data_IF_779831623674
#
_entry.id   IF_779831623674
#
_cell.length_a   1.000
_cell.length_b   1.000
_cell.length_c   1.000
_cell.angle_alpha   90.00
_cell.angle_beta   90.00
_cell.angle_gamma   90.00
#
_symmetry.space_group_name_H-M   'P 1'
#
loop_
_entity.id
_entity.type
_entity.pdbx_description
1 polymer ?
#
# COMPACT_ATOMS: atom_id res chain seq x y z
N UNK A 1 43.96 -54.27 49.85
CA UNK A 1 43.49 -53.24 48.66
C UNK A 1 41.91 -52.66 48.22
N UNK A 2 41.69 -51.82 49.27
CA UNK A 2 40.53 -51.73 49.11
C UNK A 2 39.82 -50.75 47.26
N UNK A 3 38.84 -50.82 46.72
CA UNK A 3 38.21 -50.55 45.88
C UNK A 3 37.23 -49.68 46.00
N UNK A 4 37.89 -48.28 45.40
CA UNK A 4 36.96 -47.57 45.45
C UNK A 4 35.67 -47.56 44.23
N UNK A 5 34.60 -47.43 44.82
CA UNK A 5 33.56 -46.94 43.98
C UNK A 5 32.82 -45.68 44.18
N UNK A 6 33.10 -45.13 42.49
CA UNK A 6 32.91 -44.00 42.30
C UNK A 6 31.40 -44.02 41.80
N UNK A 7 30.65 -43.26 43.15
CA UNK A 7 29.64 -42.50 42.46
C UNK A 7 29.24 -41.38 41.60
N UNK A 8 28.75 -41.92 39.91
CA UNK A 8 28.52 -40.86 38.87
C UNK A 8 27.34 -40.40 39.71
N UNK A 9 27.40 -38.62 40.12
CA UNK A 9 26.52 -38.16 40.31
C UNK A 9 25.90 -37.41 38.82
N UNK A 10 24.96 -37.50 38.64
CA UNK A 10 23.86 -37.29 37.11
C UNK A 10 23.30 -35.92 37.28
N UNK A 11 23.57 -35.15 37.34
CA UNK A 11 23.11 -33.43 37.69
C UNK A 11 22.28 -32.87 36.31
N UNK A 12 21.07 -33.54 36.56
CA UNK A 12 20.05 -33.07 35.57
C UNK A 12 20.22 -31.84 35.81
N UNK A 13 20.28 -30.95 35.00
CA UNK A 13 20.44 -29.58 34.66
C UNK A 13 19.19 -29.21 33.74
N UNK A 14 17.87 -28.96 34.55
CA UNK A 14 16.84 -27.98 34.29
C UNK A 14 16.98 -27.49 33.33
N UNK A 15 17.11 -27.29 31.99
CA UNK A 15 16.86 -25.54 31.18
C UNK A 15 15.38 -25.87 31.26
N UNK A 16 15.37 -24.38 31.93
CA UNK A 16 14.01 -23.68 31.99
C UNK A 16 14.19 -23.25 30.73
N UNK A 17 13.52 -23.46 29.93
CA UNK A 17 13.12 -22.93 28.79
C UNK A 17 12.00 -21.68 28.81
N UNK A 18 12.05 -20.92 29.37
CA UNK A 18 11.44 -19.67 29.36
C UNK A 18 11.28 -19.25 27.97
N UNK A 19 9.87 -19.93 27.39
CA UNK A 19 9.05 -19.24 26.37
C UNK A 19 8.82 -17.84 26.93
N UNK A 20 9.38 -16.69 26.26
CA UNK A 20 8.62 -15.59 26.28
C UNK A 20 7.16 -15.44 25.48
N UNK A 21 6.28 -15.73 25.80
CA UNK A 21 4.74 -15.94 26.00
C UNK A 21 4.18 -14.88 27.09
N UNK A 22 4.26 -13.49 26.15
CA UNK A 22 4.02 -12.51 26.85
C UNK A 22 2.09 -13.16 27.56
N UNK A 23 1.52 -13.05 28.35
CA UNK A 23 -0.30 -13.58 28.30
C UNK A 23 -0.56 -12.36 27.67
N UNK A 24 -1.84 -13.14 26.42
CA UNK A 24 -3.20 -12.26 26.11
C UNK A 24 -3.72 -11.66 27.26
N UNK A 25 -3.13 -10.14 27.72
CA UNK A 25 -4.02 -9.37 28.62
C UNK A 25 -5.70 -8.79 28.14
N UNK A 26 -5.91 -9.40 27.21
CA UNK A 26 -7.08 -8.90 26.25
C UNK A 26 -8.11 -10.13 27.21
N UNK A 27 -9.38 -9.29 27.29
CA UNK A 27 -10.59 -10.01 27.85
C UNK A 27 -10.93 -12.00 26.76
N UNK A 28 -11.32 -12.43 27.63
CA UNK A 28 -11.21 -14.51 27.53
C UNK A 28 -12.54 -14.52 27.16
N UNK A 29 -13.30 -13.21 26.37
CA UNK A 29 -14.82 -13.26 26.33
C UNK A 29 -15.10 -12.53 25.21
N UNK A 30 -14.01 -11.98 24.51
CA UNK A 30 -13.54 -11.16 22.99
C UNK A 30 -14.05 -12.29 21.65
N UNK A 31 -14.62 -12.50 20.87
CA UNK A 31 -14.69 -13.16 19.78
C UNK A 31 -14.24 -12.58 18.64
N UNK A 32 -12.69 -12.18 17.66
CA UNK A 32 -12.60 -11.42 17.32
C UNK A 32 -13.67 -11.84 15.42
N UNK A 33 -14.12 -11.22 15.19
CA UNK A 33 -14.48 -11.30 13.70
C UNK A 33 -13.74 -12.75 12.30
N UNK A 34 -14.35 -13.42 11.63
CA UNK A 34 -13.69 -14.24 11.05
C UNK A 34 -13.11 -13.91 9.75
N UNK A 35 -12.46 -14.79 8.98
CA UNK A 35 -11.60 -13.84 7.70
C UNK A 35 -12.56 -14.13 6.92
N UNK A 36 -13.54 -14.77 6.30
CA UNK A 36 -14.68 -14.40 5.57
C UNK A 36 -14.98 -13.11 6.08
N UNK A 37 -15.57 -12.85 7.22
CA UNK A 37 -16.19 -11.16 7.55
C UNK A 37 -14.72 -10.13 7.16
N UNK A 38 -13.37 -10.31 7.24
CA UNK A 38 -12.51 -9.79 7.27
C UNK A 38 -12.40 -9.44 5.41
N UNK A 39 -12.49 -10.33 4.83
CA UNK A 39 -12.35 -10.29 3.62
C UNK A 39 -13.62 -9.31 3.04
N UNK A 40 -14.60 -9.50 3.31
CA UNK A 40 -16.06 -9.05 2.89
C UNK A 40 -15.76 -7.17 2.63
N UNK A 41 -15.42 -7.11 4.01
CA UNK A 41 -14.67 -5.74 5.15
C UNK A 41 -13.61 -5.38 4.00
N UNK A 42 -12.70 -6.09 3.95
CA UNK A 42 -11.58 -5.53 3.27
C UNK A 42 -12.20 -4.90 1.57
N UNK A 43 -12.78 -6.41 0.88
CA UNK A 43 -13.17 -5.74 -0.71
C UNK A 43 -14.00 -4.52 -0.31
N UNK A 44 -15.03 -4.35 0.43
CA UNK A 44 -16.03 -3.26 0.27
C UNK A 44 -15.28 -1.89 0.78
N UNK A 45 -14.02 -1.88 1.59
CA UNK A 45 -12.85 -1.07 2.21
C UNK A 45 -12.27 -0.44 0.69
N UNK A 46 -12.00 -1.44 -0.02
CA UNK A 46 -11.09 -1.25 -1.42
C UNK A 46 -11.90 -0.42 -2.33
N UNK A 47 -13.04 -0.90 -2.40
CA UNK A 47 -14.02 -0.38 -3.33
C UNK A 47 -14.32 1.50 -2.75
N UNK A 48 -14.56 1.25 -1.57
CA UNK A 48 -14.18 3.01 -1.23
C UNK A 48 -13.58 4.06 -1.65
N UNK A 49 -12.24 2.87 -1.04
CA UNK A 49 -11.13 3.69 -1.28
C UNK A 49 -10.43 4.05 -3.04
N UNK A 50 -11.24 3.17 -3.97
CA UNK A 50 -10.65 3.38 -5.24
C UNK A 50 -12.11 4.32 -5.89
N UNK A 51 -13.41 4.40 -5.49
CA UNK A 51 -14.03 5.40 -5.58
C UNK A 51 -14.27 6.72 -4.64
N UNK A 52 -13.70 6.78 -4.16
CA UNK A 52 -14.07 8.24 -3.18
C UNK A 52 -12.69 9.00 -2.90
N UNK A 53 -11.42 8.07 -2.54
CA UNK A 53 -10.43 8.79 -2.58
C UNK A 53 -9.22 8.85 -3.42
N UNK A 54 -8.83 10.32 -3.88
CA UNK A 54 -7.52 10.60 -5.04
C UNK A 54 -6.73 9.43 -4.95
N UNK A 55 -6.26 8.55 -5.22
CA UNK A 55 -5.49 7.74 -5.43
C UNK A 55 -4.00 7.95 -6.28
N UNK A 56 -3.06 7.87 -5.59
CA UNK A 56 -1.73 7.85 -6.61
C UNK A 56 -1.31 6.66 -7.14
N UNK A 57 -1.66 6.97 -8.68
CA UNK A 57 -0.90 5.69 -9.24
C UNK A 57 0.29 5.56 -10.58
N UNK A 58 0.88 6.32 -9.67
CA UNK A 58 2.30 6.24 -10.32
C UNK A 58 3.03 5.44 -9.72
N UNK A 59 3.89 4.26 -10.63
CA UNK A 59 4.54 3.25 -10.65
C UNK A 59 5.70 3.43 -9.38
N UNK A 60 6.45 4.02 -10.09
CA UNK A 60 7.85 4.81 -8.91
C UNK A 60 7.34 4.20 -7.64
N UNK A 61 6.01 5.64 -7.26
CA UNK A 61 5.75 5.84 -5.92
C UNK A 61 5.54 4.66 -5.22
N UNK A 62 4.47 4.09 -6.17
CA UNK A 62 3.93 3.00 -5.29
C UNK A 62 5.08 1.72 -5.09
N UNK A 63 5.97 1.39 -6.01
CA UNK A 63 6.72 0.65 -5.60
C UNK A 63 7.48 0.78 -4.97
N UNK A 64 7.73 2.21 -4.51
CA UNK A 64 8.91 2.19 -3.47
C UNK A 64 8.33 2.45 -2.14
N UNK A 65 6.84 2.62 -2.03
CA UNK A 65 6.13 2.15 -0.11
C UNK A 65 5.75 0.88 -0.49
N UNK A 66 5.79 -0.13 -1.50
CA UNK A 66 5.66 -1.01 -1.44
C UNK A 66 6.82 -2.34 -0.78
N UNK A 67 7.85 -1.89 -1.37
CA UNK A 67 9.40 -2.42 -0.92
C UNK A 67 9.43 -2.25 0.62
N UNK A 68 9.21 -0.50 1.37
CA UNK A 68 8.98 -0.42 2.51
C UNK A 68 8.07 -1.52 3.19
N UNK A 69 6.69 -1.34 2.77
CA UNK A 69 6.21 -1.91 3.37
C UNK A 69 5.87 -3.81 3.30
N UNK A 70 6.91 -4.24 2.03
CA UNK A 70 7.32 -5.96 2.09
C UNK A 70 7.99 -6.43 3.10
N UNK A 71 9.46 -5.31 3.15
CA UNK A 71 10.71 -5.63 4.48
C UNK A 71 10.06 -5.87 6.02
N UNK A 72 9.44 -4.31 5.80
CA UNK A 72 8.36 -4.92 7.23
C UNK A 72 7.79 -5.89 7.54
N UNK A 73 6.90 -6.14 7.02
CA UNK A 73 5.94 -7.22 7.10
C UNK A 73 6.29 -8.93 6.77
N UNK A 74 7.60 -8.98 6.30
CA UNK A 74 8.45 -10.15 6.40
C UNK A 74 8.81 -10.61 7.69
N UNK A 75 9.19 -9.12 8.73
CA UNK A 75 9.05 -9.55 9.91
C UNK A 75 8.06 -9.68 11.03
N UNK A 76 6.76 -9.82 10.18
CA UNK A 76 5.92 -9.95 11.21
C UNK A 76 5.55 -11.74 11.67
N UNK A 77 6.29 -12.83 11.05
CA UNK A 77 5.80 -13.85 11.19
C UNK A 77 4.11 -13.92 10.71
N UNK A 78 3.46 -13.36 9.97
CA UNK A 78 2.35 -13.97 9.66
C UNK A 78 2.98 -13.89 7.83
N UNK A 79 2.38 -14.67 7.30
CA UNK A 79 2.13 -15.32 6.06
C UNK A 79 0.37 -13.86 5.42
N UNK A 80 0.58 -13.07 5.76
CA UNK A 80 -0.87 -12.20 5.22
C UNK A 80 -0.34 -11.60 4.02
N UNK A 81 -1.24 -11.39 3.49
CA UNK A 81 -1.14 -10.12 2.52
C UNK A 81 -2.11 -8.46 2.35
N UNK A 82 -0.28 -8.10 2.35
CA UNK A 82 -0.80 -6.30 2.43
C UNK A 82 -0.90 -5.77 1.24
N UNK A 83 -1.92 -4.12 1.25
CA UNK A 83 -1.97 -3.33 0.18
C UNK A 83 -2.08 -2.25 0.63
N UNK A 84 -0.96 -1.65 -0.27
CA UNK A 84 -0.11 -0.07 0.14
C UNK A 84 -1.20 0.50 -0.71
N UNK A 85 -1.87 1.64 -0.32
CA UNK A 85 -2.23 2.51 -1.24
C UNK A 85 -1.55 3.72 -0.94
N UNK A 86 -1.15 5.14 -1.71
CA UNK A 86 -1.01 6.46 -1.61
C UNK A 86 -2.25 7.20 -1.80
N UNK A 87 -2.57 7.96 -1.32
CA UNK A 87 -3.87 8.70 -0.87
C UNK A 87 -2.94 10.44 -1.78
N UNK A 88 -3.93 10.81 -2.44
CA UNK A 88 -3.27 12.27 -2.38
C UNK A 88 -4.18 13.67 -1.21
N UNK A 89 -3.72 13.27 -0.39
CA UNK A 89 -3.97 14.10 0.77
C UNK A 89 -2.52 14.77 1.61
N UNK A 90 -2.38 15.82 1.39
CA UNK A 90 -1.21 17.05 2.26
C UNK A 90 -1.07 17.06 3.57
N UNK A 91 -2.28 16.08 4.25
CA UNK A 91 -2.28 16.03 5.68
C UNK A 91 -1.64 15.01 6.41
N UNK A 92 -0.50 14.69 6.84
CA UNK A 92 0.01 14.17 7.55
C UNK A 92 -0.83 13.03 8.66
N UNK A 93 -1.27 11.84 7.55
CA UNK A 93 -1.58 10.69 8.06
C UNK A 93 -1.52 9.37 7.32
N UNK A 94 -2.02 8.12 8.26
CA UNK A 94 -1.95 6.82 7.67
C UNK A 94 -2.73 6.17 8.32
N UNK A 95 -2.77 5.16 7.94
CA UNK A 95 -4.04 4.13 8.38
C UNK A 95 -4.12 2.74 7.93
N UNK A 96 -4.39 1.73 9.09
CA UNK A 96 -4.46 0.58 8.94
C UNK A 96 -6.17 0.36 8.37
N UNK A 97 -6.37 -0.82 7.68
CA UNK A 97 -7.84 -0.84 7.32
C UNK A 97 -8.08 -2.32 7.23
N UNK A 98 -9.39 -2.99 7.05
CA UNK A 98 -9.89 -4.72 6.67
C UNK A 98 -8.58 -5.25 6.18
N UNK A 99 -8.10 -6.26 6.50
CA UNK A 99 -7.24 -6.91 5.77
C UNK A 99 -6.49 -6.71 5.10
N UNK A 100 -5.62 -5.99 5.91
CA UNK A 100 -3.98 -6.01 5.60
C UNK A 100 -4.23 -4.26 4.51
N UNK A 101 -5.00 -3.75 4.33
CA UNK A 101 -4.98 -2.40 3.64
C UNK A 101 -4.75 -1.14 4.46
N UNK A 102 -3.29 -0.36 4.22
CA UNK A 102 -3.04 0.06 4.32
C UNK A 102 -2.63 1.50 3.70
N UNK A 103 -3.11 2.87 3.96
CA UNK A 103 -3.25 3.82 3.23
C UNK A 103 -2.23 4.95 3.68
N UNK A 104 -1.44 5.82 3.16
CA UNK A 104 -0.05 6.95 3.24
C UNK A 104 -0.84 7.62 2.27
N UNK A 105 -0.89 8.93 3.41
CA UNK A 105 -0.87 10.28 2.87
C UNK A 105 0.04 10.92 2.24
N UNK A 106 -0.12 11.83 1.16
CA UNK A 106 1.36 11.79 0.83
C UNK A 106 1.97 13.22 1.53
N UNK A 107 0.94 13.95 1.89
CA UNK A 107 1.51 14.88 3.30
C UNK A 107 2.86 13.72 4.38
N UNK A 108 2.58 12.49 4.45
CA UNK A 108 3.45 12.06 5.15
C UNK A 108 4.84 11.98 4.62
N UNK A 109 4.77 11.60 3.41
CA UNK A 109 5.68 11.45 2.47
C UNK A 109 6.69 12.22 2.37
N UNK A 110 5.70 13.45 2.14
CA UNK A 110 6.14 14.97 1.70
C UNK A 110 6.97 15.18 3.61
N UNK A 111 6.39 14.66 3.91
CA UNK A 111 6.76 15.39 5.70
C UNK A 111 7.93 14.33 6.19
N UNK A 112 8.08 13.39 6.17
CA UNK A 112 9.18 12.44 6.27
C UNK A 112 10.77 13.17 6.25
N UNK A 113 11.45 13.46 7.19
CA UNK A 113 12.91 13.65 7.01
C UNK A 113 13.79 12.01 6.54
N UNK A 114 13.01 11.54 7.04
CA UNK A 114 14.18 10.13 6.63
C UNK A 114 13.29 8.57 6.51
N UNK A 115 13.98 7.85 5.32
CA UNK A 115 12.73 6.68 5.40
C UNK A 115 12.85 5.74 6.10
N UNK A 116 13.76 5.69 7.52
CA UNK A 116 13.63 5.21 8.61
C UNK A 116 12.33 6.28 9.28
N UNK A 117 11.94 7.02 9.41
CA UNK A 117 10.95 7.78 9.87
C UNK A 117 9.73 7.54 9.30
N UNK A 118 9.23 7.21 7.75
CA UNK A 118 8.50 6.63 6.53
C UNK A 118 8.20 5.46 6.99
N UNK A 119 8.96 4.81 7.61
CA UNK A 119 8.55 2.91 7.61
C UNK A 119 8.38 2.99 9.11
N UNK A 120 8.68 3.81 10.28
CA UNK A 120 8.50 3.71 11.24
C UNK A 120 7.30 3.49 11.65
N UNK A 121 6.53 4.93 10.68
CA UNK A 121 4.79 4.86 10.90
C UNK A 121 4.26 3.80 10.18
N UNK A 122 4.59 3.24 9.21
CA UNK A 122 3.84 2.55 8.24
C UNK A 122 4.05 0.99 9.06
N UNK A 123 5.32 0.71 9.91
CA UNK A 123 5.18 -0.14 10.95
C UNK A 123 4.34 -0.26 11.83
N UNK A 124 4.33 1.23 12.50
CA UNK A 124 2.66 1.25 13.51
C UNK A 124 1.87 0.73 12.93
N UNK A 125 1.24 0.69 11.68
CA UNK A 125 -0.06 0.83 10.83
C UNK A 125 0.07 -0.76 10.75
N UNK A 126 0.79 -1.64 10.34
CA UNK A 126 1.42 -3.14 10.19
C UNK A 126 0.85 -3.62 11.65
N UNK A 127 1.55 -3.36 12.83
CA UNK A 127 0.99 -3.42 14.02
C UNK A 127 -0.20 -3.66 14.06
N UNK A 128 -1.22 -2.41 14.06
CA UNK A 128 -2.57 -2.46 14.09
C UNK A 128 -3.02 -3.79 13.27
N UNK A 129 -2.76 -3.74 12.28
CA UNK A 129 -3.07 -5.34 11.48
C UNK A 129 -2.63 -6.33 12.19
N UNK A 130 -1.61 -6.32 12.51
CA UNK A 130 -1.05 -8.01 13.37
C UNK A 130 -1.91 -8.10 14.24
N UNK A 131 -2.17 -7.14 15.38
CA UNK A 131 -2.98 -7.22 16.55
C UNK A 131 -4.31 -7.12 16.11
N UNK A 132 -4.62 -7.49 14.87
CA UNK A 132 -6.54 -7.15 15.09
C UNK A 132 -6.99 -5.85 15.64
N UNK A 133 -6.21 -5.17 15.64
CA UNK A 133 -6.85 -3.54 16.20
C UNK A 133 -8.39 -3.49 16.22
N UNK A 134 -8.73 -3.63 14.62
CA UNK A 134 -9.76 -3.24 13.84
C UNK A 134 -10.94 -3.94 14.32
N UNK A 135 -10.45 -5.01 14.53
CA UNK A 135 -11.90 -6.51 14.63
C UNK A 135 -11.91 -6.08 16.42
N UNK A 136 -10.70 -6.39 17.18
CA UNK A 136 -11.26 -5.86 18.62
C UNK A 136 -11.94 -4.93 19.07
N UNK A 137 -11.13 -3.66 18.29
CA UNK A 137 -12.59 -2.38 18.14
C UNK A 137 -14.30 -2.70 17.98
N UNK A 138 -13.95 -3.27 16.85
CA UNK A 138 -15.36 -3.84 16.79
C UNK A 138 -16.33 -4.43 17.43
N UNK A 139 -15.73 -5.31 17.96
CA UNK A 139 -16.04 -6.36 19.28
C UNK A 139 -16.73 -5.72 20.56
N UNK A 140 -15.50 -4.51 20.88
CA UNK A 140 -15.79 -3.89 22.45
C UNK A 140 -17.14 -2.82 22.02
N UNK A 141 -17.53 -2.35 20.72
CA UNK A 141 -18.31 -1.97 19.86
C UNK A 141 -19.63 -2.70 20.09
N UNK A 142 -19.55 -3.86 19.39
CA UNK A 142 -20.60 -5.09 19.14
C UNK A 142 -21.18 -5.61 21.00
N UNK A 143 -20.38 -5.91 21.62
CA UNK A 143 -20.61 -5.93 23.35
C UNK A 143 -21.76 -4.91 23.73
N UNK A 144 -21.72 -3.65 22.88
CA UNK A 144 -22.18 -3.00 23.72
C UNK A 144 -23.66 -2.28 23.01
N UNK A 145 -23.85 -3.22 21.44
CA UNK A 145 -25.02 -3.39 20.75
C UNK A 145 -24.65 -4.26 19.83
N UNK A 146 -25.51 -5.58 19.74
CA UNK A 146 -25.15 -6.66 18.54
C UNK A 146 -25.40 -5.88 17.12
N UNK A 147 -25.71 -4.40 17.22
CA UNK A 147 -25.85 -4.07 15.66
C UNK A 147 -24.53 -3.74 14.85
N UNK A 148 -23.24 -3.41 15.75
CA UNK A 148 -22.34 -3.16 15.22
C UNK A 148 -21.90 -3.73 13.96
N UNK A 149 -21.30 -4.94 14.03
CA UNK A 149 -20.98 -5.51 12.31
C UNK A 149 -21.53 -5.49 11.49
N UNK A 150 -23.20 -6.29 12.23
CA UNK A 150 -24.56 -6.43 12.05
C UNK A 150 -25.00 -5.29 10.67
N UNK A 151 -24.54 -4.15 11.39
CA UNK A 151 -25.21 -2.62 10.55
C UNK A 151 -24.06 -2.51 9.39
N UNK A 152 -22.39 -2.94 9.53
CA UNK A 152 -21.64 -2.80 8.67
C UNK A 152 -22.25 -3.51 7.23
N UNK A 153 -22.23 -4.79 7.86
CA UNK A 153 -22.61 -6.36 7.19
C UNK A 153 -24.25 -5.46 6.36
N UNK A 154 -25.19 -5.19 7.01
CA UNK A 154 -26.64 -4.54 7.06
C UNK A 154 -26.44 -3.36 5.78
N UNK A 155 -25.14 -2.36 6.12
CA UNK A 155 -25.15 -1.39 4.86
C UNK A 155 -24.38 -1.48 3.23
N UNK A 156 -23.38 -2.47 3.64
CA UNK A 156 -22.56 -3.52 2.76
C UNK A 156 -23.97 -3.56 1.78
N UNK A 157 -25.04 -4.58 2.89
CA UNK A 157 -26.16 -5.25 2.08
C UNK A 157 -27.26 -3.92 1.59
N UNK A 158 -27.67 -3.39 2.22
CA UNK A 158 -28.63 -1.93 1.83
C UNK A 158 -28.61 -1.36 0.84
N UNK A 159 -27.13 -0.77 0.25
CA UNK A 159 -27.04 -0.26 -0.51
C UNK A 159 -26.65 -0.89 -2.01
N UNK A 160 -26.74 -1.97 -2.00
CA UNK A 160 -26.88 -2.90 -3.74
C UNK A 160 -28.33 -2.29 -4.22
N UNK A 161 -29.27 -1.74 -3.81
CA UNK A 161 -30.99 -0.81 -4.26
C UNK A 161 -30.52 -0.03 -5.12
N UNK A 162 -29.53 0.71 -4.74
CA UNK A 162 -29.60 2.56 -5.44
C UNK A 162 -28.37 3.21 -5.64
N UNK A 163 -27.52 2.45 -6.75
CA UNK A 163 -25.99 2.51 -6.69
C UNK A 163 -25.49 3.86 -6.79
N UNK A 164 -25.71 5.23 -6.44
CA UNK A 164 -25.22 6.11 -6.17
C UNK A 164 -25.60 6.83 -5.27
N UNK A 165 -26.44 6.24 -3.82
CA UNK A 165 -26.82 6.97 -3.10
C UNK A 165 -26.62 6.05 -1.74
N UNK A 166 -27.00 5.06 -1.88
CA UNK A 166 -26.93 3.85 -0.18
C UNK A 166 -25.70 3.42 -0.04
N UNK A 167 -25.00 2.64 -0.84
CA UNK A 167 -23.42 1.79 -0.29
C UNK A 167 -22.79 3.56 -0.45
N UNK A 168 -22.66 4.21 -1.23
CA UNK A 168 -21.52 5.11 -1.55
C UNK A 168 -22.04 6.32 0.23
N UNK A 169 -23.25 6.55 0.28
CA UNK A 169 -23.50 7.74 0.82
C UNK A 169 -23.39 6.68 2.77
N UNK A 170 -23.53 5.43 3.12
CA UNK A 170 -23.06 4.80 4.12
C UNK A 170 -21.71 4.23 4.27
N UNK A 171 -21.05 3.70 3.16
CA UNK A 171 -19.85 3.00 3.10
C UNK A 171 -19.12 4.35 2.75
N UNK A 172 -19.52 5.30 2.33
CA UNK A 172 -19.36 6.84 2.49
C UNK A 172 -19.00 7.17 4.24
N UNK A 173 -20.25 7.51 4.64
CA UNK A 173 -19.95 7.79 6.07
C UNK A 173 -19.11 6.75 6.77
N UNK A 174 -18.75 5.55 6.72
CA UNK A 174 -17.85 4.81 7.33
C UNK A 174 -16.63 4.76 6.72
N UNK A 175 -16.61 5.25 5.00
CA UNK A 175 -15.22 5.46 4.67
C UNK A 175 -14.76 6.55 4.89
N UNK A 176 -15.18 7.31 4.58
CA UNK A 176 -14.86 8.85 4.23
C UNK A 176 -14.81 9.28 6.17
N UNK A 177 -14.58 8.58 6.93
CA UNK A 177 -14.03 8.36 8.23
C UNK A 177 -13.33 7.46 9.20
N UNK A 178 -13.19 6.65 8.23
CA UNK A 178 -12.64 5.53 9.17
C UNK A 178 -11.18 5.93 10.01
N UNK A 179 -10.57 6.39 9.25
CA UNK A 179 -9.85 7.33 10.14
C UNK A 179 -9.62 8.25 11.16
N UNK A 180 -10.88 8.82 11.22
CA UNK A 180 -11.76 8.97 12.34
C UNK A 180 -12.41 8.25 13.53
N UNK A 181 -12.88 7.41 13.18
CA UNK A 181 -13.60 6.24 13.36
C UNK A 181 -12.65 5.11 14.67
N UNK A 182 -11.51 5.19 13.51
CA UNK A 182 -10.20 4.69 14.42
C UNK A 182 -9.52 5.43 15.73
N UNK A 183 -10.43 5.94 15.94
CA UNK A 183 -9.62 6.61 17.80
C UNK A 183 -9.05 5.31 18.27
N UNK A 184 -7.91 5.02 18.18
CA UNK A 184 -6.93 3.94 18.59
C UNK A 184 -7.39 4.25 20.37
N UNK A 185 -7.65 3.17 21.47
CA UNK A 185 -7.06 3.02 22.58
C UNK A 185 -5.86 3.15 22.82
N UNK A 186 -5.39 3.90 24.17
CA UNK A 186 -4.46 3.95 24.84
C UNK A 186 -3.53 2.45 24.65
N UNK A 187 -4.47 1.46 25.14
CA UNK A 187 -3.72 0.21 25.26
C UNK A 187 -3.41 -0.25 23.07
N UNK A 188 -4.25 0.10 22.44
CA UNK A 188 -3.66 -0.47 21.18
C UNK A 188 -2.55 0.44 20.69
N UNK A 189 -2.75 1.94 21.36
CA UNK A 189 -1.26 2.27 20.67
C UNK A 189 -0.10 1.90 21.03
N UNK A 190 -0.24 1.43 22.27
CA UNK A 190 1.05 1.45 23.14
C UNK A 190 1.38 -0.69 22.58
N UNK A 191 0.19 -1.24 22.44
CA UNK A 191 1.05 -2.27 21.99
C UNK A 191 1.78 -2.22 20.35
N UNK A 192 0.82 -1.31 19.42
CA UNK A 192 1.28 -1.27 18.01
C UNK A 192 2.41 -0.48 18.19
N UNK A 193 2.90 0.32 19.02
CA UNK A 193 4.36 0.71 19.25
C UNK A 193 5.28 -0.35 19.67
N UNK A 194 5.16 -1.30 20.46
CA UNK A 194 5.56 -2.09 20.87
C UNK A 194 6.12 -3.07 19.84
N UNK A 195 5.07 -3.60 19.00
CA UNK A 195 5.40 -4.78 17.85
C UNK A 195 6.24 -3.98 16.33
N UNK A 196 5.61 -2.68 16.47
CA UNK A 196 6.24 -1.77 15.06
C UNK A 196 7.63 -1.30 15.42
N UNK A 197 8.04 -0.71 16.42
CA UNK A 197 9.31 -0.65 16.77
C UNK A 197 10.27 -2.06 16.80
N UNK A 198 9.47 -3.17 17.20
CA UNK A 198 10.57 -4.45 17.11
C UNK A 198 10.54 -5.21 15.25
N UNK A 199 9.49 -4.86 14.53
CA UNK A 199 9.14 -5.27 13.35
C UNK A 199 10.07 -3.82 12.04
N UNK A 200 10.10 -2.62 13.02
CA UNK A 200 11.03 -1.47 12.26
C UNK A 200 12.15 -2.54 12.37
N UNK A 201 13.07 -2.65 13.53
CA UNK A 201 14.44 -2.97 13.80
C UNK A 201 14.46 -4.34 13.32
N UNK A 202 13.68 -5.00 12.95
CA UNK A 202 13.76 -6.69 12.41
C UNK A 202 14.17 -6.43 10.96
N UNK A 203 13.32 -5.10 10.07
CA UNK A 203 13.64 -5.37 9.04
C UNK A 203 14.91 -3.91 8.57
N UNK A 204 15.48 -3.79 9.70
CA UNK A 204 17.09 -3.11 9.77
C UNK A 204 16.99 -1.65 8.97
N UNK A 205 15.47 -0.90 10.02
CA UNK A 205 15.50 0.09 10.16
C UNK A 205 15.70 0.78 11.46
N UNK A 206 16.06 2.09 12.28
CA UNK A 206 16.52 2.69 12.89
C UNK A 206 15.03 2.61 13.91
N UNK A 207 15.27 2.16 15.13
CA UNK A 207 13.93 1.59 16.18
C UNK A 207 14.02 2.90 16.45
N UNK A 208 14.85 4.10 17.18
CA UNK A 208 14.22 5.52 17.20
C UNK A 208 13.83 6.28 16.69
N UNK A 209 13.30 5.79 15.44
CA UNK A 209 12.50 6.64 14.22
C UNK A 209 10.98 6.93 14.63
N UNK A 210 10.64 5.91 14.97
CA UNK A 210 9.09 6.17 15.89
C UNK A 210 9.44 7.45 16.23
N UNK A 211 9.96 7.25 17.94
CA UNK A 211 9.54 7.73 18.90
C UNK A 211 10.31 9.68 18.30
N UNK A 212 11.24 9.34 17.76
CA UNK A 212 11.92 10.86 17.10
C UNK A 212 10.78 11.41 16.37
N UNK A 213 9.79 10.78 15.52
CA UNK A 213 9.14 11.30 14.45
C UNK A 213 8.10 12.06 15.38
N UNK A 214 7.13 11.28 16.31
CA UNK A 214 6.24 11.61 17.17
C UNK A 214 6.51 12.58 18.05
N UNK A 215 7.78 12.72 18.73
CA UNK A 215 8.20 13.85 19.02
C UNK A 215 8.50 14.82 18.74
N UNK A 216 9.13 15.05 17.24
CA UNK A 216 8.82 16.08 16.49
C UNK A 216 7.45 16.48 15.95
N UNK A 217 6.73 15.73 15.79
CA UNK A 217 5.57 16.66 15.16
C UNK A 217 4.81 16.49 16.44
N UNK A 218 4.99 16.25 17.78
CA UNK A 218 4.40 17.14 18.98
C UNK A 218 5.19 18.41 19.17
N UNK A 219 6.05 18.20 19.13
CA UNK A 219 7.17 20.05 19.42
C UNK A 219 6.40 20.61 18.14
N UNK A 220 6.48 20.58 17.13
CA UNK A 220 5.57 21.18 15.91
C UNK A 220 4.45 21.52 16.19
N UNK A 221 4.06 20.85 16.79
CA UNK A 221 2.10 21.02 17.02
C UNK A 221 2.31 22.29 18.02
N UNK A 222 2.68 22.10 18.67
CA UNK A 222 3.09 22.98 20.71
C UNK A 222 3.46 24.39 19.69
N UNK A 223 4.29 24.05 19.11
CA UNK A 223 5.37 25.36 18.57
C UNK A 223 4.01 26.54 17.78
N UNK A 224 3.19 26.10 16.85
CA UNK A 224 2.75 26.94 16.02
C UNK A 224 1.88 27.04 16.07
N UNK A 225 1.00 26.97 17.39
CA UNK A 225 -0.60 26.58 18.01
C UNK A 225 -1.15 26.56 17.16
N UNK A 226 -0.88 25.77 16.53
CA UNK A 226 -1.96 25.21 14.92
C UNK A 226 -2.54 24.29 15.40
N UNK A 227 -4.08 23.83 14.92
CA UNK A 227 -4.58 22.53 14.66
C UNK A 227 -3.08 21.18 14.23
N UNK A 228 -3.79 20.10 15.25
CA UNK A 228 -2.47 19.25 15.30
C UNK A 228 -2.56 18.61 14.09
N UNK A 229 -1.45 17.69 13.55
CA UNK A 229 -1.15 17.15 12.21
C UNK A 229 -2.44 16.05 12.76
N UNK A 230 -3.13 15.51 11.72
CA UNK A 230 -3.81 14.44 11.43
C UNK A 230 -3.90 13.20 12.09
N UNK A 231 -2.79 12.65 11.97
CA UNK A 231 -2.08 11.48 12.50
C UNK A 231 -1.90 11.44 13.97
N UNK A 232 -1.95 12.86 14.91
CA UNK A 232 -1.84 12.68 16.05
C UNK A 232 -3.72 12.96 16.55
N UNK A 233 -4.10 13.48 16.21
CA UNK A 233 -5.65 13.27 16.30
C UNK A 233 -6.33 11.75 16.22
N UNK A 234 -5.86 11.01 15.46
CA UNK A 234 -6.04 9.26 15.43
C UNK A 234 -5.67 8.65 16.02
N UNK A 235 -4.03 8.82 16.40
CA UNK A 235 -2.63 8.42 17.14
C UNK A 235 -2.83 9.29 18.12
N UNK A 236 -3.35 9.42 19.40
CA UNK A 236 -2.99 10.28 20.50
C UNK A 236 -1.44 10.15 21.15
N UNK A 237 -0.34 10.77 21.08
CA UNK A 237 1.11 10.50 21.54
C UNK A 237 0.72 11.07 22.59
N UNK A 238 1.82 10.69 23.72
CA UNK A 238 1.26 11.18 25.33
C UNK A 238 3.08 11.18 25.66
N UNK A 239 3.58 11.59 26.59
CA UNK A 239 4.93 11.27 27.20
C UNK A 239 5.10 10.22 27.57
N UNK A 240 4.46 9.21 28.09
CA UNK A 240 4.77 7.74 28.50
C UNK A 240 4.68 7.00 27.16
N UNK A 241 4.34 7.50 26.40
CA UNK A 241 4.04 6.75 24.87
C UNK A 241 5.48 6.89 24.43
N UNK A 242 6.06 8.41 24.00
CA UNK A 242 7.47 8.13 23.75
C UNK A 242 8.27 8.16 24.87
N UNK A 243 8.35 7.93 26.37
CA UNK A 243 9.31 7.29 26.97
C UNK A 243 9.60 5.91 26.91
N UNK A 244 8.37 4.77 26.66
CA UNK A 244 8.41 3.59 26.60
C UNK A 244 9.24 3.42 24.85
N UNK A 245 8.48 4.09 24.41
CA UNK A 245 9.22 4.30 22.52
C UNK A 245 11.03 4.52 22.68
N UNK A 246 11.40 5.26 23.22
CA UNK A 246 13.11 5.51 23.75
C UNK A 246 13.50 4.46 24.16
N UNK A 247 12.74 3.60 25.27
CA UNK A 247 13.04 2.55 26.57
C UNK A 247 13.10 1.36 25.41
N UNK A 248 12.36 0.84 24.28
CA UNK A 248 12.54 0.03 23.52
C UNK A 248 14.04 0.26 22.43
N UNK A 249 13.78 1.13 22.41
CA UNK A 249 14.52 1.05 20.93
C UNK A 249 15.78 1.30 21.33
N UNK A 250 16.34 1.86 22.50
CA UNK A 250 17.58 1.65 23.32
C UNK A 250 18.22 -0.37 23.94
N UNK A 251 17.16 -0.71 23.88
CA UNK A 251 17.49 -2.67 23.81
C UNK A 251 17.53 -2.90 22.92
N UNK A 252 17.69 -2.33 21.87
CA UNK A 252 17.36 -3.12 20.29
C UNK A 252 18.97 -2.39 20.16
N UNK A 253 19.40 -3.39 18.88
CA UNK A 253 20.45 -2.88 18.07
C UNK A 253 20.76 -1.77 16.85
N UNK A 254 20.84 -0.86 17.00
CA UNK A 254 20.76 0.48 16.43
C UNK A 254 21.50 -0.14 14.95
N UNK A 255 20.67 -0.47 14.19
CA UNK A 255 21.05 -0.60 12.35
C UNK A 255 21.56 1.03 11.89
N UNK A 256 23.01 1.25 11.05
CA UNK A 256 23.17 2.06 10.84
C UNK A 256 21.99 2.56 9.84
N UNK A 257 21.69 4.01 9.31
CA UNK A 257 20.51 4.24 9.50
C UNK A 257 20.59 4.28 7.83
N UNK A 258 19.71 3.77 7.08
CA UNK A 258 20.09 2.98 5.47
C UNK A 258 20.03 4.29 5.01
N UNK A 259 21.03 4.85 4.37
CA UNK A 259 21.05 6.09 3.39
C UNK A 259 21.00 5.87 2.46
N UNK A 260 19.17 5.97 2.26
CA UNK A 260 18.96 5.97 0.92
C UNK A 260 18.36 7.64 0.21
N UNK A 261 19.42 8.03 -0.30
CA UNK A 261 18.85 9.10 -1.14
C UNK A 261 17.29 9.14 -2.12
N UNK A 262 16.76 7.70 -1.75
CA UNK A 262 15.53 7.30 -2.71
C UNK A 262 14.43 8.19 -1.88
N UNK A 263 13.99 8.19 -0.74
CA UNK A 263 13.06 9.28 -0.09
C UNK A 263 12.90 10.63 -0.70
N UNK A 264 14.13 11.43 -1.00
CA UNK A 264 14.19 12.55 -1.69
C UNK A 264 13.70 12.69 -3.17
N UNK A 265 14.73 11.64 -3.84
CA UNK A 265 13.69 11.16 -5.13
C UNK A 265 12.00 11.39 -5.52
N UNK A 266 12.25 10.43 -4.27
CA UNK A 266 10.53 9.47 -4.02
C UNK A 266 9.64 11.60 -3.95
N UNK A 267 9.97 11.82 -2.83
CA UNK A 267 9.19 13.29 -2.01
C UNK A 267 9.37 14.50 -3.92
N UNK A 268 10.64 14.59 -4.57
CA UNK A 268 10.56 15.09 -5.68
C UNK A 268 9.44 14.92 -7.24
N UNK A 269 9.04 13.73 -6.82
CA UNK A 269 8.17 12.73 -7.58
C UNK A 269 7.18 12.99 -7.37
N UNK A 270 7.02 13.16 -6.01
CA UNK A 270 5.43 13.20 -5.60
C UNK A 270 4.91 14.65 -5.68
N UNK A 271 5.87 15.69 -5.58
CA UNK A 271 5.13 17.32 -5.75
C UNK A 271 4.81 17.49 -7.80
N UNK A 272 5.21 16.60 -8.70
CA UNK A 272 5.08 16.73 -9.66
C UNK A 272 3.42 15.72 -10.17
N UNK A 273 3.17 14.51 -9.08
CA UNK A 273 2.12 13.90 -9.22
C UNK A 273 0.97 13.70 -8.52
N UNK A 274 0.93 14.54 -7.88
CA UNK A 274 0.11 14.92 -6.45
C UNK A 274 -1.18 16.19 -7.09
N UNK A 275 -1.98 16.35 -7.61
CA UNK A 275 -3.13 17.36 -7.66
C UNK A 275 -2.68 18.85 -7.46
N UNK A 276 -2.26 18.83 -6.24
CA UNK A 276 -1.50 20.07 -6.43
C UNK A 276 0.01 20.85 -6.88
N UNK A 277 1.14 20.02 -7.49
CA UNK A 277 1.26 20.12 -8.90
C UNK A 277 2.83 21.37 -8.53
N UNK A 278 2.71 21.45 -7.13
CA UNK A 278 3.74 22.34 -6.48
C UNK A 278 5.24 22.06 -6.46
N UNK A 279 5.92 22.75 -6.94
CA UNK A 279 7.51 22.50 -6.88
C UNK A 279 7.96 23.20 -5.57
N UNK A 280 8.07 22.31 -4.22
CA UNK A 280 8.94 22.94 -2.90
C UNK A 280 10.06 22.87 -3.21
N UNK A 281 11.10 22.41 -3.97
CA UNK A 281 12.66 22.48 -4.49
C UNK A 281 12.78 23.90 -5.00
N UNK A 282 12.37 24.51 -6.26
CA UNK A 282 12.37 25.38 -6.87
C UNK A 282 13.39 26.14 -6.37
N UNK A 283 13.59 26.39 -4.77
CA UNK A 283 14.91 27.50 -4.05
C UNK A 283 15.83 26.57 -3.54
N UNK A 284 15.64 24.95 -3.21
CA UNK A 284 16.52 24.32 -2.41
C UNK A 284 17.76 24.48 -3.11
N UNK A 285 19.13 24.03 -2.04
CA UNK A 285 19.91 23.82 -2.51
C UNK A 285 20.03 22.10 -2.45
N UNK A 286 20.11 21.75 -3.83
CA UNK A 286 20.17 20.47 -4.08
C UNK A 286 21.65 20.25 -4.42
N UNK A 287 21.64 18.86 -3.47
CA UNK A 287 22.54 18.23 -4.61
C UNK A 287 23.13 17.94 -5.72
N UNK A 288 23.95 17.83 -6.69
CA UNK A 288 23.66 18.10 -8.51
C UNK A 288 23.18 16.74 -8.77
N UNK A 289 23.00 15.71 -7.93
CA UNK A 289 22.46 14.10 -8.64
C UNK A 289 20.47 14.80 -8.68
N UNK A 290 20.19 15.57 -7.08
CA UNK A 290 19.30 15.89 -6.96
C UNK A 290 18.29 17.02 -8.19
N UNK A 291 19.03 18.02 -8.06
CA UNK A 291 18.83 18.78 -9.17
C UNK A 291 18.80 18.72 -10.88
N UNK A 292 19.73 17.22 -10.99
CA UNK A 292 19.52 16.34 -12.35
C UNK A 292 18.24 15.94 -12.34
N UNK A 293 17.65 14.96 -11.61
CA UNK A 293 16.41 14.46 -11.21
C UNK A 293 14.84 15.10 -11.41
N UNK A 294 15.64 16.73 -10.57
CA UNK A 294 14.37 17.39 -10.58
C UNK A 294 14.19 17.96 -12.15
N UNK A 295 15.34 18.47 -12.52
CA UNK A 295 15.07 18.71 -13.94
C UNK A 295 14.50 18.44 -14.77
N UNK A 296 14.53 17.07 -14.73
CA UNK A 296 14.45 16.24 -15.70
C UNK A 296 12.75 15.48 -15.79
N UNK A 297 12.37 15.93 -13.79
CA UNK A 297 11.04 15.66 -13.66
C UNK A 297 10.35 16.77 -14.26
N UNK A 298 10.45 17.81 -14.27
CA UNK A 298 9.96 19.11 -14.57
C UNK A 298 9.76 18.91 -16.19
N UNK A 299 11.08 18.35 -16.80
CA UNK A 299 10.34 18.76 -18.35
C UNK A 299 9.27 17.22 -18.69
N UNK A 300 9.48 15.95 -17.90
CA UNK A 300 8.33 14.86 -18.22
C UNK A 300 6.89 14.74 -17.64
N UNK A 301 6.62 15.98 -17.15
CA UNK A 301 5.32 16.18 -16.05
C UNK A 301 4.44 17.27 -16.14
N UNK A 302 5.46 18.56 -16.18
CA UNK A 302 4.88 20.25 -16.58
C UNK A 302 4.12 20.12 -18.10
N UNK A 303 3.33 21.03 -18.44
CA UNK A 303 2.47 21.27 -19.72
C UNK A 303 3.60 22.04 -20.58
N UNK A 304 3.77 21.84 -21.74
CA UNK A 304 3.94 22.61 -22.43
C UNK A 304 5.93 22.71 -22.58
N UNK A 305 6.77 21.88 -21.91
CA UNK A 305 7.76 21.63 -22.28
C UNK A 305 8.85 21.19 -23.38
N UNK A 306 9.65 21.35 -23.44
CA UNK A 306 10.60 21.15 -25.24
C UNK A 306 11.31 19.87 -24.65
N UNK A 307 10.63 18.87 -25.33
CA UNK A 307 11.47 17.31 -24.87
C UNK A 307 13.35 17.58 -24.98
N UNK A 308 13.93 18.50 -26.04
CA UNK A 308 14.95 19.18 -25.64
C UNK A 308 15.77 19.39 -24.68
N UNK A 309 14.43 19.78 -23.84
CA UNK A 309 15.65 20.10 -22.29
C UNK A 309 15.55 18.81 -21.49
N UNK A 310 15.17 17.98 -21.82
CA UNK A 310 16.00 16.71 -21.06
C UNK A 310 16.99 16.53 -21.26
N UNK A 311 18.20 16.21 -20.05
CA UNK A 311 19.38 16.55 -19.58
C UNK A 311 19.23 14.95 -18.88
N UNK A 312 19.49 13.70 -20.44
CA UNK A 312 20.03 12.89 -19.80
C UNK A 312 21.28 11.83 -19.52
N UNK A 313 21.77 13.05 -20.02
CA UNK A 313 23.55 12.81 -20.18
C UNK A 313 24.00 12.74 -18.97
N UNK A 314 23.01 13.99 -18.18
CA UNK A 314 23.32 13.70 -16.61
C UNK A 314 22.92 12.46 -15.79
N UNK A 315 21.65 12.27 -16.47
CA UNK A 315 21.10 10.87 -15.56
C UNK A 315 22.19 9.67 -15.83
N UNK A 316 22.79 9.68 -17.00
CA UNK A 316 23.49 8.35 -17.27
C UNK A 316 24.90 8.69 -16.71
N UNK A 317 25.53 10.05 -16.57
CA UNK A 317 26.49 10.38 -15.12
C UNK A 317 25.88 9.60 -13.82
N UNK A 318 25.02 9.97 -13.40
CA UNK A 318 24.66 9.60 -12.21
C UNK A 318 24.40 7.65 -11.65
N UNK A 319 23.80 7.50 -12.93
CA UNK A 319 24.41 5.86 -12.42
C UNK A 319 25.05 5.31 -12.89
N UNK A 320 26.01 6.08 -13.83
CA UNK A 320 27.60 5.45 -13.75
C UNK A 320 28.29 4.95 -12.02
N UNK A 321 27.98 6.04 -11.13
CA UNK A 321 28.72 6.53 -10.39
C UNK A 321 27.59 5.83 -9.37
N UNK A 322 26.18 5.64 -9.31
CA UNK A 322 25.29 4.99 -8.15
C UNK A 322 24.50 3.89 -9.18
N UNK A 323 24.72 2.79 -9.51
CA UNK A 323 24.25 1.46 -10.47
C UNK A 323 23.22 0.84 -9.92
N UNK A 324 23.23 0.85 -7.83
CA UNK A 324 22.25 -0.18 -7.74
C UNK A 324 21.05 1.16 -7.31
N UNK A 325 20.98 2.05 -7.48
CA UNK A 325 19.67 3.19 -7.37
C UNK A 325 19.03 3.03 -8.56
N UNK A 326 18.20 2.30 -8.82
CA UNK A 326 17.07 2.00 -10.12
C UNK A 326 16.04 3.08 -10.09
N UNK A 327 16.26 4.29 -9.02
CA UNK A 327 15.11 5.31 -9.41
C UNK A 327 15.73 6.55 -10.81
N UNK A 328 16.97 6.50 -10.26
CA UNK A 328 17.51 7.09 -11.69
C UNK A 328 17.52 6.59 -13.20
N UNK A 329 17.89 5.11 -13.00
CA UNK A 329 17.21 4.11 -14.20
C UNK A 329 16.12 4.37 -14.73
N UNK A 330 15.03 4.37 -13.86
CA UNK A 330 13.47 4.53 -13.89
C UNK A 330 13.23 5.81 -14.66
N UNK A 331 14.07 6.63 -14.28
CA UNK A 331 13.86 8.38 -14.82
C UNK A 331 14.41 8.27 -16.26
N UNK A 332 15.48 7.78 -16.33
CA UNK A 332 16.43 8.12 -17.54
C UNK A 332 15.67 7.05 -18.69
N UNK A 333 14.54 5.73 -18.28
CA UNK A 333 13.94 5.22 -19.44
C UNK A 333 12.75 5.84 -19.98
N UNK A 334 11.96 6.69 -18.80
CA UNK A 334 10.91 7.58 -19.17
C UNK A 334 11.52 8.64 -20.13
N UNK A 335 12.55 9.64 -19.58
CA UNK A 335 13.13 10.07 -20.58
C UNK A 335 13.60 9.85 -22.02
N UNK A 336 14.09 8.49 -22.25
CA UNK A 336 14.23 7.79 -23.51
C UNK A 336 12.69 7.80 -24.47
N UNK A 337 11.85 7.05 -23.39
CA UNK A 337 10.63 6.83 -23.94
C UNK A 337 9.76 8.34 -24.73
N UNK A 338 10.00 9.04 -23.83
CA UNK A 338 9.18 10.80 -23.91
C UNK A 338 10.10 11.05 -25.50
N UNK A 339 11.33 10.49 -25.37
CA UNK A 339 12.34 11.36 -26.70
C UNK A 339 11.81 10.23 -27.98
N UNK A 340 11.34 9.24 -27.82
CA UNK A 340 11.34 7.94 -28.99
C UNK A 340 11.93 7.10 -28.94
N UNK A 341 13.47 7.19 -28.11
CA UNK A 341 14.32 6.42 -28.47
C UNK A 341 14.07 5.00 -27.70
N UNK A 342 13.76 3.81 -28.86
CA UNK A 342 13.60 2.48 -28.59
C UNK A 342 14.43 1.87 -27.69
N UNK A 343 15.78 2.14 -27.35
CA UNK A 343 16.89 2.15 -26.69
C UNK A 343 16.03 1.44 -25.20
N UNK A 344 15.26 2.03 -24.93
CA UNK A 344 14.14 1.80 -23.65
C UNK A 344 13.67 0.96 -23.20
N UNK A 345 13.51 -0.05 -24.36
CA UNK A 345 12.85 -1.09 -24.46
C UNK A 345 13.52 -2.28 -23.57
N UNK A 346 15.11 -2.04 -24.35
CA UNK A 346 15.98 -3.32 -23.82
C UNK A 346 16.58 -3.28 -22.27
N UNK A 347 16.57 -1.75 -21.93
CA UNK A 347 16.87 -1.10 -20.41
C UNK A 347 15.55 -1.63 -19.57
N UNK A 348 14.73 -1.70 -19.64
CA UNK A 348 13.17 -2.24 -19.17
C UNK A 348 13.41 -3.89 -18.71
N UNK A 349 13.83 -4.70 -20.14
CA UNK A 349 13.75 -5.52 -20.08
C UNK A 349 14.83 -6.41 -19.35
N UNK A 350 16.32 -6.22 -19.45
CA UNK A 350 17.32 -6.10 -18.34
C UNK A 350 16.55 -5.37 -16.74
N UNK A 351 16.16 -4.59 -16.58
CA UNK A 351 15.64 -4.15 -15.12
C UNK A 351 14.44 -5.22 -14.94
N UNK A 352 13.89 -5.98 -15.70
CA UNK A 352 12.47 -6.69 -15.26
C UNK A 352 13.49 -8.07 -14.75
N UNK A 353 14.57 -8.36 -15.52
CA UNK A 353 15.84 -9.77 -15.39
C UNK A 353 15.87 -9.75 -13.48
N UNK A 354 16.39 -8.46 -13.37
CA UNK A 354 16.97 -8.23 -11.80
C UNK A 354 15.77 -7.85 -11.12
N UNK A 355 14.47 -7.19 -11.22
CA UNK A 355 13.69 -7.20 -10.60
C UNK A 355 12.21 -7.87 -10.84
N UNK A 356 12.07 -9.06 -10.91
CA UNK A 356 11.18 -9.71 -11.56
C UNK A 356 9.94 -10.06 -10.65
N UNK A 357 10.00 -9.12 -8.91
CA UNK A 357 8.83 -9.36 -8.08
C UNK A 357 8.25 -7.59 -8.32
N UNK A 358 9.19 -6.87 -8.78
CA UNK A 358 8.33 -5.52 -8.70
C UNK A 358 7.62 -4.93 -9.87
N UNK A 359 6.23 -4.85 -9.62
CA UNK A 359 5.42 -4.93 -10.74
C UNK A 359 5.54 -3.57 -11.60
N UNK A 360 6.14 -2.63 -10.97
CA UNK A 360 6.21 -1.19 -11.21
C UNK A 360 7.13 -1.29 -12.38
N UNK A 361 7.80 -2.49 -12.85
CA UNK A 361 8.60 -2.76 -14.07
C UNK A 361 8.09 -2.92 -15.34
N UNK A 362 7.31 -4.59 -15.26
CA UNK A 362 6.46 -5.04 -16.05
C UNK A 362 5.45 -3.56 -16.55
N UNK A 363 5.11 -2.77 -15.77
CA UNK A 363 4.04 -1.83 -16.13
C UNK A 363 4.59 -0.75 -16.88
N UNK A 364 5.81 0.00 -16.35
CA UNK A 364 6.32 0.80 -17.26
C UNK A 364 6.72 0.60 -18.16
N UNK A 365 7.44 -0.97 -18.89
CA UNK A 365 8.03 -1.84 -19.69
C UNK A 365 6.08 -1.68 -20.49
N UNK A 366 5.29 -2.31 -20.11
CA UNK A 366 3.86 -2.02 -21.19
C UNK A 366 3.56 -0.67 -21.52
N UNK A 367 3.33 -0.40 -20.70
CA UNK A 367 3.23 1.32 -21.16
C UNK A 367 4.23 1.95 -22.38
N UNK A 368 5.55 1.53 -21.73
CA UNK A 368 6.62 2.25 -22.79
C UNK A 368 6.22 1.53 -24.27
N UNK A 369 5.76 0.04 -24.36
CA UNK A 369 5.60 -0.62 -25.28
C UNK A 369 4.57 -0.11 -25.88
N UNK A 370 3.67 0.64 -25.37
CA UNK A 370 2.03 0.84 -26.00
C UNK A 370 2.28 2.41 -26.78
N UNK A 371 3.33 3.14 -25.84
CA UNK A 371 3.48 4.72 -26.59
C UNK A 371 4.56 4.58 -27.33
N UNK A 372 5.42 3.66 -27.72
CA UNK A 372 6.25 3.02 -28.87
C UNK A 372 5.55 2.71 -30.20
N UNK A 373 4.33 2.52 -30.08
CA UNK A 373 3.21 1.47 -31.00
C UNK A 373 3.75 0.62 -31.00
N UNK A 374 4.47 -0.71 -29.83
CA UNK A 374 3.92 -1.95 -30.04
C UNK A 374 2.91 -2.47 -28.62
N UNK A 375 1.89 -1.61 -29.24
CA UNK A 375 0.14 -1.88 -28.10
C UNK A 375 -0.03 -3.57 -28.18
N UNK A 376 0.12 -4.29 -28.91
CA UNK A 376 0.02 -5.99 -28.94
C UNK A 376 0.99 -6.76 -27.91
N UNK A 377 2.01 -6.04 -28.14
CA UNK A 377 3.27 -6.77 -26.99
C UNK A 377 3.03 -6.19 -25.44
N UNK A 378 2.30 -5.28 -25.68
CA UNK A 378 1.86 -4.29 -24.43
C UNK A 378 0.76 -5.07 -23.50
N UNK A 379 -0.25 -5.23 -24.20
CA UNK A 379 -1.29 -5.99 -24.27
C UNK A 379 -1.00 -7.79 -23.74
N UNK A 380 -0.13 -8.26 -24.43
CA UNK A 380 0.53 -9.88 -24.13
C UNK A 380 1.20 -9.99 -23.10
N UNK A 381 2.21 -8.56 -22.79
CA UNK A 381 3.33 -8.61 -21.53
C UNK A 381 2.07 -8.53 -20.21
N UNK A 382 0.96 -7.72 -20.25
CA UNK A 382 -0.03 -7.45 -19.20
C UNK A 382 -0.74 -8.22 -18.97
N UNK A 383 -1.32 -8.91 -19.82
CA UNK A 383 -2.30 -10.06 -19.60
C UNK A 383 -1.54 -11.61 -18.90
N UNK A 384 -0.15 -11.89 -19.31
CA UNK A 384 0.25 -12.75 -19.04
C UNK A 384 0.99 -12.70 -17.08
N UNK A 385 1.33 -11.24 -17.18
CA UNK A 385 1.90 -10.89 -15.74
C UNK A 385 1.14 -10.32 -14.54
N UNK A 386 -0.55 -9.47 -15.13
CA UNK A 386 -1.39 -9.31 -13.97
C UNK A 386 -1.33 -9.81 -13.14
N UNK A 387 -1.96 -11.34 -13.53
CA UNK A 387 -2.36 -12.35 -12.29
C UNK A 387 -1.31 -12.53 -10.92
N UNK A 388 -0.15 -12.29 -11.22
CA UNK A 388 1.17 -12.44 -10.35
C UNK A 388 1.64 -11.98 -9.59
N UNK A 389 1.04 -9.99 -9.63
CA UNK A 389 1.41 -9.08 -9.39
C UNK A 389 0.50 -8.38 -8.61
N UNK A 390 0.53 -8.09 -7.57
CA UNK A 390 0.28 -6.16 -7.13
C UNK A 390 -0.48 -5.71 -7.78
N UNK A 391 -1.52 -4.42 -7.44
CA UNK A 391 -2.13 -3.59 -7.68
C UNK A 391 -2.60 -3.84 -9.14
N UNK A 392 -3.44 -5.00 -9.35
CA UNK A 392 -3.88 -5.43 -10.19
C UNK A 392 -5.56 -4.91 -10.85
N UNK A 393 -6.14 -3.57 -10.21
CA UNK A 393 -6.80 -3.22 -10.31
C UNK A 393 -6.01 -1.96 -11.73
N UNK A 394 -4.72 -1.26 -11.21
CA UNK A 394 -4.04 -0.85 -12.13
C UNK A 394 -3.78 -1.22 -13.54
N UNK A 395 -3.21 -2.55 -13.55
CA UNK A 395 -2.92 -3.28 -14.72
C UNK A 395 -3.94 -4.07 -15.44
N UNK A 396 -4.86 -4.06 -14.73
CA UNK A 396 -6.33 -4.41 -15.64
C UNK A 396 -7.06 -3.06 -15.97
N UNK A 397 -6.79 -1.89 -15.70
CA UNK A 397 -7.37 -0.66 -16.16
C UNK A 397 -6.84 -0.57 -17.31
N UNK A 398 -5.77 -0.46 -17.58
CA UNK A 398 -4.64 -0.15 -18.62
C UNK A 398 -4.51 -1.20 -19.85
N UNK A 399 -5.09 -2.64 -19.04
CA UNK A 399 -5.71 -3.00 -20.23
C UNK A 399 -6.75 -2.69 -20.65
N UNK A 400 -8.21 -2.54 -19.92
CA UNK A 400 -9.00 -2.03 -20.75
C UNK A 400 -8.82 -1.13 -21.82
N UNK A 401 -7.96 -0.40 -21.35
CA UNK A 401 -7.55 0.93 -22.05
C UNK A 401 -7.18 0.88 -23.40
N UNK A 402 -6.29 -0.34 -23.51
CA UNK A 402 -5.70 -0.56 -24.67
C UNK A 402 -6.66 -1.21 -25.52
N UNK A 403 -6.87 -1.89 -25.02
CA UNK A 403 -8.15 -2.73 -26.03
C UNK A 403 -9.27 -1.87 -26.41
N UNK A 404 -9.56 -0.89 -25.58
CA UNK A 404 -10.43 0.19 -25.96
C UNK A 404 -9.74 1.07 -27.36
N UNK A 405 -8.28 1.37 -27.32
CA UNK A 405 -7.62 2.24 -28.29
C UNK A 405 -7.53 1.25 -29.40
N UNK A 406 -7.68 0.07 -29.31
CA UNK A 406 -8.07 -0.81 -30.74
C UNK A 406 -9.39 -1.25 -30.92
N UNK A 407 -10.25 -0.53 -30.69
CA UNK A 407 -11.59 -0.20 -31.41
C UNK A 407 -11.91 -1.92 -30.97
N UNK A 408 -11.64 -3.36 -29.72
CA UNK A 408 -11.80 -4.34 -29.01
C UNK A 408 -12.34 -4.18 -27.81
N UNK A 409 -14.07 -3.71 -28.02
CA UNK A 409 -14.84 -3.58 -26.63
C UNK A 409 -15.06 -4.40 -26.10
N UNK A 410 -15.09 -5.63 -26.77
CA UNK A 410 -15.57 -7.07 -25.71
C UNK A 410 -14.46 -7.34 -24.99
N UNK A 411 -13.01 -6.87 -25.30
CA UNK A 411 -11.75 -7.34 -24.07
C UNK A 411 -11.81 -6.12 -23.35
N UNK A 412 -12.09 -4.41 -23.79
CA UNK A 412 -12.23 -3.49 -22.95
C UNK A 412 -12.91 -3.49 -22.01
N UNK A 413 -14.32 -4.02 -21.77
CA UNK A 413 -15.39 -4.72 -21.19
C UNK A 413 -14.71 -5.39 -19.91
N UNK A 414 -14.20 -6.47 -20.52
CA UNK A 414 -13.97 -7.80 -19.69
C UNK A 414 -12.40 -7.57 -18.77
N UNK A 415 -11.60 -6.48 -19.25
CA UNK A 415 -10.77 -6.32 -18.24
C UNK A 415 -11.04 -4.98 -17.24
N UNK A 416 -11.63 -4.29 -17.82
CA UNK A 416 -12.45 -3.14 -16.79
C UNK A 416 -13.21 -3.84 -15.40
N UNK A 417 -14.15 -5.07 -15.95
CA UNK A 417 -14.95 -5.49 -15.20
C UNK A 417 -14.12 -6.72 -13.86
N UNK A 418 -12.37 -6.97 -14.68
CA UNK A 418 -11.97 -7.61 -13.66
C UNK A 418 -10.98 -6.68 -13.06
N UNK A 419 -10.67 -5.40 -13.13
CA UNK A 419 -10.04 -4.09 -12.72
C UNK A 419 -11.31 -4.09 -11.04
N UNK A 420 -12.72 -3.97 -11.76
CA UNK A 420 -13.08 -3.79 -10.63
C UNK A 420 -13.47 -4.53 -9.26
N UNK A 421 -14.02 -6.03 -10.21
CA UNK A 421 -13.56 -7.55 -9.63
C UNK A 421 -12.52 -7.26 -8.57
N UNK A 422 -11.48 -7.29 -8.39
CA UNK A 422 -10.29 -7.16 -8.16
C UNK A 422 -10.38 -6.30 -6.93
N UNK A 423 -10.77 -5.31 -6.85
CA UNK A 423 -11.18 -4.55 -5.73
C UNK A 423 -12.75 -4.45 -4.85
N UNK A 424 -13.23 -5.42 -5.30
CA UNK A 424 -14.84 -5.48 -4.58
C UNK A 424 -15.81 -4.97 -5.35
N UNK A 425 -15.81 -4.12 -6.28
CA UNK A 425 -16.83 -3.27 -6.85
C UNK A 425 -17.59 -4.28 -7.43
N UNK A 426 -18.39 -5.39 -7.22
CA UNK A 426 -19.32 -6.22 -7.60
C UNK A 426 -20.31 -5.45 -8.56
N UNK A 427 -21.04 -4.86 -8.05
CA UNK A 427 -22.22 -3.74 -8.75
C UNK A 427 -21.76 -3.39 -9.98
N UNK A 428 -20.76 -2.90 -10.19
CA UNK A 428 -19.83 -2.50 -11.37
C UNK A 428 -19.42 -3.32 -12.65
N UNK A 429 -19.04 -4.39 -11.86
CA UNK A 429 -18.39 -5.77 -12.40
C UNK A 429 -19.64 -6.10 -13.28
N UNK A 430 -20.29 -6.46 -12.56
CA UNK A 430 -21.64 -7.38 -12.58
C UNK A 430 -22.37 -6.12 -13.81
N UNK A 431 -22.08 -5.52 -14.46
CA UNK A 431 -22.66 -4.03 -15.41
C UNK A 431 -22.24 -4.43 -16.50
N UNK A 432 -20.78 -4.04 -16.19
CA UNK A 432 -19.65 -4.39 -17.52
C UNK A 432 -19.85 -5.76 -17.95
N UNK A 433 -20.20 -7.32 -17.38
CA UNK A 433 -20.43 -8.24 -17.65
C UNK A 433 -21.42 -8.58 -18.15
N UNK A 434 -22.47 -7.97 -17.58
CA UNK A 434 -23.86 -8.23 -18.70
C UNK A 434 -24.02 -7.43 -19.87
N UNK A 435 -23.37 -6.53 -20.31
CA UNK A 435 -23.17 -5.58 -21.01
C UNK A 435 -22.02 -6.38 -22.01
N UNK A 436 -21.30 -6.56 -21.62
CA UNK A 436 -20.05 -7.82 -22.48
C UNK A 436 -20.75 -9.15 -22.76
N UNK A 437 -21.56 -9.96 -22.16
CA UNK A 437 -22.00 -11.13 -22.98
C UNK A 437 -22.41 -11.32 -23.85
N UNK A 438 -23.36 -10.34 -24.53
CA UNK A 438 -24.33 -10.55 -25.91
C UNK A 438 -23.08 -9.89 -26.77
N UNK A 439 -21.78 -9.43 -26.63
CA UNK A 439 -21.20 -9.15 -27.66
C UNK A 439 -20.17 -10.63 -27.77
N UNK A 440 -20.63 -11.38 -27.46
CA UNK A 440 -19.76 -13.08 -27.38
C UNK A 440 -20.51 -14.22 -28.12
N UNK A 441 -20.38 -13.96 -29.51
CA UNK A 441 -20.93 -14.83 -30.65
C UNK A 441 -20.76 -16.30 -30.27
N UNK A 442 -19.56 -16.57 -30.61
CA UNK A 442 -19.17 -18.42 -29.58
C UNK A 442 -19.49 -18.52 -27.92
N UNK A 443 -20.69 -19.02 -27.66
CA UNK A 443 -20.99 -19.42 -26.63
C UNK A 443 -20.53 -20.52 -25.87
N UNK A 444 -19.25 -21.62 -26.87
CA UNK A 444 -18.75 -22.70 -26.01
C UNK A 444 -17.09 -22.25 -26.28
N UNK A 445 -16.68 -20.82 -26.83
CA UNK A 445 -15.48 -20.19 -26.47
C UNK A 445 -14.98 -20.41 -25.11
N UNK A 446 -13.81 -20.53 -24.75
CA UNK A 446 -12.65 -20.61 -23.58
C UNK A 446 -13.31 -18.72 -22.95
N UNK A 447 -13.73 -18.15 -23.52
CA UNK A 447 -13.65 -16.43 -23.36
C UNK A 447 -15.10 -16.57 -22.33
N UNK A 448 -15.95 -17.32 -23.34
CA UNK A 448 -17.76 -16.96 -22.71
C UNK A 448 -17.77 -17.72 -21.59
N UNK A 449 -17.13 -18.86 -21.56
CA UNK A 449 -16.85 -19.94 -20.36
C UNK A 449 -16.65 -18.76 -19.28
N UNK A 450 -15.46 -18.05 -19.46
CA UNK A 450 -14.82 -17.37 -18.46
C UNK A 450 -15.62 -16.38 -17.86
N UNK A 451 -16.60 -15.60 -18.89
CA UNK A 451 -17.33 -14.21 -18.70
C UNK A 451 -18.43 -14.78 -18.07
N UNK A 452 -19.30 -16.10 -18.29
CA UNK A 452 -20.00 -16.44 -17.86
C UNK A 452 -19.74 -16.87 -16.21
N UNK A 453 -18.76 -17.65 -16.44
CA UNK A 453 -18.71 -17.81 -14.91
C UNK A 453 -18.49 -16.81 -13.67
N UNK A 454 -17.66 -15.63 -14.25
CA UNK A 454 -17.23 -14.68 -13.23
C UNK A 454 -18.87 -13.59 -13.30
N UNK A 455 -19.67 -13.96 -14.28
CA UNK A 455 -21.26 -13.28 -14.05
C UNK A 455 -21.83 -14.14 -13.02
N UNK A 456 -22.18 -15.55 -13.14
CA UNK A 456 -22.13 -15.76 -12.18
C UNK A 456 -22.12 -15.64 -10.81
N UNK A 457 -20.66 -15.63 -10.55
CA UNK A 457 -20.03 -15.27 -9.00
C UNK A 457 -20.44 -13.93 -9.03
N UNK A 458 -20.52 -13.22 -9.99
CA UNK A 458 -21.29 -11.34 -9.65
C UNK A 458 -22.38 -11.63 -8.92
N UNK A 459 -23.83 -12.51 -9.61
CA UNK A 459 -25.50 -12.63 -9.50
C UNK A 459 -25.23 -13.53 -7.98
N UNK A 460 -24.55 -14.47 -7.65
CA UNK A 460 -24.33 -15.19 -6.37
C UNK A 460 -24.43 -14.47 -5.16
N UNK A 461 -22.79 -13.48 -5.42
CA UNK A 461 -22.94 -12.41 -4.14
C UNK A 461 -23.61 -11.65 -4.36
N UNK A 462 -24.27 -10.77 -5.17
CA UNK A 462 -25.36 -9.82 -5.29
C UNK A 462 -26.76 -10.81 -4.50
N UNK A 463 -27.02 -11.79 -4.71
CA UNK A 463 -28.17 -12.51 -4.13
C UNK A 463 -27.77 -12.65 -2.64
N UNK A 464 -26.39 -12.98 -2.27
CA UNK A 464 -26.20 -12.30 -0.74
C UNK A 464 -26.14 -11.66 -0.27
N UNK A 465 -25.95 -10.23 -0.99
CA UNK A 465 -26.56 -9.06 -0.65
C UNK A 465 -27.73 -8.55 -0.48
N UNK A 466 -28.94 -9.46 -1.07
CA UNK A 466 -30.29 -9.29 -1.11
C UNK A 466 -31.07 -10.17 0.06
N UNK A 467 -30.36 -11.45 0.57
CA UNK A 467 -30.99 -12.34 1.17
C UNK A 467 -30.71 -12.14 2.66
N UNK A 468 -29.41 -11.47 3.47
CA UNK A 468 -28.88 -10.95 4.36
C UNK A 468 -30.03 -9.86 4.37
N UNK A 469 -30.93 -9.25 4.43
CA UNK A 469 -31.95 -8.29 4.74
C UNK A 469 -33.03 -8.83 5.77
#
# INVERSE_FOLDING_TARGET
MLRLVFFLILTVTFQANASNNLPDLGASDLKDYDSQTETLLGKSFSTALHTQYPLIYDATLLSYIRRIGEKITGETGQNRHYSFFIIDNPTINAFAGPNGIIGIHTGLIASARSEDELASVMAHEIAHVTQRHLSRTYENQSTASTAGIASILAAILIGSQNPTAGVAAYMGSIGLNIEKQLKNSRIHESEADYFGIKYLNEAGYNPFAMGDFFDRLSKESQLFKNTPPEILMTHPVTENRLAKARDRAEQMNTQKALSYDSLKLMQMRLAFVSQTHTDPFENSQLKPEHACYLRNLKVLYLPNQDIKQFDHQCLEAIIAKNPDERVYKQQLIEVKVARQDASALLDLERLMDFYPSDFAIPYLYAKSLAYLGHRDKAIELLRNRTPNYHYQYLLYSTLAELFAQQQQPRFSYYYDALANYNIGNIPKTHRLLKQLEPMIEDKKSTFYLKVSQLLQETEQTLKLYKNAR
#
